data_IF_379092560345
#
_entry.id   IF_379092560345
#
_cell.length_a   1.000
_cell.length_b   1.000
_cell.length_c   1.000
_cell.angle_alpha   90.00
_cell.angle_beta   90.00
_cell.angle_gamma   90.00
#
_symmetry.space_group_name_H-M   'P 1'
#
loop_
_entity.id
_entity.type
_entity.pdbx_description
1 polymer ?
#
# COMPACT_ATOMS: atom_id res chain seq x y z
N UNK A 1 -18.95 58.06 -0.90
CA UNK A 1 -18.28 56.86 -2.17
C UNK A 1 -18.06 56.06 -0.70
N UNK A 2 -18.23 54.65 -0.46
CA UNK A 2 -18.19 53.69 0.64
C UNK A 2 -16.82 53.09 1.03
N UNK A 3 -15.88 53.47 1.95
CA UNK A 3 -14.73 53.10 1.73
C UNK A 3 -14.71 51.16 2.35
N UNK A 4 -14.23 50.24 1.91
CA UNK A 4 -14.74 48.52 2.42
C UNK A 4 -13.92 48.26 3.16
N UNK A 5 -14.23 48.34 4.39
CA UNK A 5 -13.02 47.55 5.17
C UNK A 5 -12.91 46.00 5.36
N UNK A 6 -11.83 45.68 4.28
CA UNK A 6 -11.17 44.04 3.83
C UNK A 6 -10.75 43.92 5.18
N UNK A 7 -11.32 42.71 5.87
CA UNK A 7 -10.97 42.23 7.21
C UNK A 7 -10.58 40.46 6.19
N UNK A 8 -8.97 40.79 6.04
CA UNK A 8 -8.57 39.37 6.12
C UNK A 8 -8.50 38.57 6.92
N UNK A 9 -9.62 37.99 7.08
CA UNK A 9 -9.19 36.33 8.14
C UNK A 9 -8.62 35.70 7.09
N UNK A 10 -7.52 35.70 7.91
CA UNK A 10 -6.23 34.37 7.44
C UNK A 10 -6.75 33.46 7.80
N UNK A 11 -7.40 32.00 6.76
CA UNK A 11 -7.56 31.16 7.02
C UNK A 11 -6.52 30.29 7.42
N UNK A 12 -6.11 30.16 8.41
CA UNK A 12 -4.80 29.16 8.54
C UNK A 12 -5.47 27.41 8.36
N UNK A 13 -5.22 27.14 7.69
CA UNK A 13 -5.52 25.74 6.85
C UNK A 13 -4.62 24.90 7.87
N UNK A 14 -5.61 24.56 9.60
CA UNK A 14 -5.28 23.56 9.95
C UNK A 14 -5.16 22.45 9.41
N UNK A 15 -3.61 21.74 8.45
CA UNK A 15 -3.59 20.79 8.12
C UNK A 15 -3.85 19.67 9.35
N UNK A 16 -5.02 19.30 9.58
CA UNK A 16 -5.05 17.99 10.17
C UNK A 16 -4.32 16.94 9.25
N UNK A 17 -2.99 16.58 10.10
CA UNK A 17 -2.76 15.25 10.05
C UNK A 17 -3.50 14.04 10.20
N UNK A 18 -4.76 13.62 9.62
CA UNK A 18 -5.65 12.56 9.82
C UNK A 18 -4.62 11.58 9.93
N UNK A 19 -4.64 11.30 11.31
CA UNK A 19 -3.95 9.80 12.16
C UNK A 19 -4.47 9.02 11.07
N UNK A 20 -4.05 7.85 10.59
CA UNK A 20 -4.08 7.07 9.87
C UNK A 20 -4.65 5.94 10.53
N UNK A 21 -5.88 5.67 10.54
CA UNK A 21 -6.70 5.13 11.84
C UNK A 21 -6.57 3.98 11.35
N UNK A 22 -5.99 3.21 11.78
CA UNK A 22 -5.29 1.59 11.19
C UNK A 22 -6.45 0.49 11.67
N UNK A 23 -6.31 -0.59 11.32
CA UNK A 23 -7.42 -1.19 10.99
C UNK A 23 -7.70 -2.05 12.82
N UNK A 24 -8.95 -2.44 13.66
CA UNK A 24 -9.12 -2.81 14.82
C UNK A 24 -8.31 -3.91 15.14
N UNK A 25 -7.36 -3.80 16.15
CA UNK A 25 -6.70 -5.12 16.31
C UNK A 25 -5.01 -4.79 16.08
N UNK A 26 -4.91 -3.89 15.64
CA UNK A 26 -3.64 -3.73 15.28
C UNK A 26 -2.65 -4.12 16.29
N UNK A 27 -1.39 -4.89 16.28
CA UNK A 27 0.24 -4.45 17.62
C UNK A 27 0.95 -4.93 16.70
N UNK A 28 1.95 -4.56 18.00
CA UNK A 28 3.81 -4.02 17.89
C UNK A 28 3.83 -5.97 17.67
N UNK A 29 4.86 -6.41 16.32
CA UNK A 29 5.60 -7.58 16.86
C UNK A 29 6.91 -7.18 17.70
N UNK A 30 7.66 -6.23 17.81
CA UNK A 30 8.73 -5.84 18.32
C UNK A 30 8.30 -5.18 19.91
N UNK A 31 9.60 -5.51 20.43
CA UNK A 31 9.59 -4.49 21.83
C UNK A 31 9.08 -2.67 21.09
N UNK A 32 7.92 -2.70 21.98
CA UNK A 32 7.62 -0.99 22.28
C UNK A 32 8.96 -0.63 22.66
N UNK A 33 8.72 0.91 22.19
CA UNK A 33 9.96 1.86 22.27
C UNK A 33 9.47 2.66 23.49
N UNK A 34 8.10 3.12 23.45
CA UNK A 34 7.84 3.80 24.47
C UNK A 34 6.11 3.52 24.36
N UNK A 35 5.49 3.97 25.80
CA UNK A 35 4.55 4.59 25.31
C UNK A 35 4.16 5.97 24.46
N UNK A 36 2.63 5.78 24.48
CA UNK A 36 2.31 6.81 23.41
C UNK A 36 2.24 8.16 24.59
N UNK A 37 2.69 9.52 24.09
CA UNK A 37 2.43 10.42 24.52
C UNK A 37 1.62 11.78 24.29
N UNK A 38 0.40 11.35 24.83
CA UNK A 38 -0.82 12.16 24.05
C UNK A 38 -1.54 11.37 22.46
N UNK A 39 -1.35 9.99 22.75
CA UNK A 39 -1.70 9.45 21.58
C UNK A 39 -1.03 9.26 20.40
N UNK A 40 0.69 10.33 20.41
CA UNK A 40 1.67 10.60 18.97
C UNK A 40 2.86 9.87 19.69
N UNK A 41 3.45 9.66 18.60
CA UNK A 41 4.73 8.85 18.87
C UNK A 41 6.05 9.65 18.01
N UNK A 42 7.58 9.76 18.28
CA UNK A 42 8.56 10.31 17.51
C UNK A 42 8.44 9.69 15.95
N UNK A 43 8.80 10.63 15.31
CA UNK A 43 8.88 10.23 13.57
C UNK A 43 9.53 8.72 13.79
N UNK A 44 9.06 8.04 12.47
CA UNK A 44 9.20 6.29 12.06
C UNK A 44 8.65 5.26 13.53
N UNK A 45 7.45 5.80 14.47
CA UNK A 45 7.14 5.11 14.83
C UNK A 45 5.65 5.48 15.29
N UNK A 46 4.96 4.10 15.64
CA UNK A 46 3.07 4.78 15.48
C UNK A 46 2.62 3.74 16.66
N UNK A 47 1.66 5.02 16.95
CA UNK A 47 0.42 4.45 18.38
C UNK A 47 -0.33 3.48 18.44
N UNK A 48 0.00 2.19 19.01
CA UNK A 48 -0.83 0.90 18.65
C UNK A 48 -0.96 0.76 20.42
N UNK A 49 -2.50 0.58 20.25
CA UNK A 49 -2.79 -0.03 21.81
C UNK A 49 -2.12 0.90 23.18
N UNK A 50 -1.63 2.18 22.87
CA UNK A 50 -0.70 3.15 23.83
C UNK A 50 0.99 2.58 24.00
N UNK A 51 1.33 2.01 22.84
CA UNK A 51 2.90 1.77 22.79
C UNK A 51 3.27 2.23 21.24
N UNK A 52 4.02 3.01 21.35
CA UNK A 52 5.37 3.43 20.07
C UNK A 52 5.86 1.81 19.67
N UNK A 53 5.09 1.61 18.20
CA UNK A 53 5.86 0.88 17.62
C UNK A 53 6.70 1.60 16.43
N UNK A 54 8.08 0.44 16.16
CA UNK A 54 8.26 1.35 15.01
C UNK A 54 7.27 0.57 13.91
N UNK A 55 7.45 1.83 12.73
CA UNK A 55 6.76 1.29 11.37
C UNK A 55 6.76 -0.15 10.61
N UNK A 56 7.77 -0.21 10.93
CA UNK A 56 8.70 -1.61 10.70
C UNK A 56 8.02 -2.74 11.28
N UNK A 57 7.49 -2.34 12.17
CA UNK A 57 6.98 -3.54 13.14
C UNK A 57 5.32 -3.72 13.65
N UNK A 58 4.99 -2.74 13.14
CA UNK A 58 3.49 -2.81 13.43
C UNK A 58 2.93 -3.68 11.78
N UNK A 59 2.16 -4.51 13.31
CA UNK A 59 0.96 -6.05 12.60
C UNK A 59 0.22 -5.32 12.15
N UNK A 60 -0.46 -5.40 11.17
CA UNK A 60 -1.50 -4.65 10.61
C UNK A 60 -2.64 -6.22 10.85
N UNK A 61 -3.84 -6.34 11.40
CA UNK A 61 -4.60 -7.28 11.10
C UNK A 61 -5.95 -6.94 9.85
N UNK A 62 -5.26 -7.56 8.68
CA UNK A 62 -6.24 -7.29 7.45
C UNK A 62 -6.97 -5.79 7.38
N UNK A 63 -6.22 -4.76 7.06
CA UNK A 63 -6.41 -4.09 5.97
C UNK A 63 -6.37 -4.82 4.90
N UNK A 64 -7.64 -5.12 4.48
CA UNK A 64 -8.24 -6.51 3.65
C UNK A 64 -7.37 -7.22 3.17
N UNK A 65 -6.80 -8.02 3.70
CA UNK A 65 -5.72 -9.18 4.02
C UNK A 65 -6.00 -10.29 2.71
N UNK A 66 -5.65 -9.76 1.26
CA UNK A 66 -6.38 -10.69 0.19
C UNK A 66 -5.23 -11.78 -0.03
N UNK A 67 -5.90 -12.80 -0.51
CA UNK A 67 -5.10 -13.62 -1.63
C UNK A 67 -5.87 -12.91 -3.64
N UNK A 68 -4.77 -12.49 -3.95
CA UNK A 68 -4.97 -12.22 -5.61
C UNK A 68 -4.98 -13.18 -6.17
N UNK A 69 -4.32 -14.29 -6.01
CA UNK A 69 -4.33 -15.73 -6.39
C UNK A 69 -4.95 -16.37 -6.52
N UNK A 70 -5.79 -17.20 -7.18
CA UNK A 70 -7.21 -18.06 -7.11
C UNK A 70 -6.53 -19.28 -6.60
N UNK A 71 -5.37 -19.76 -6.64
CA UNK A 71 -4.71 -20.72 -6.05
C UNK A 71 -3.56 -20.90 -5.52
N UNK A 72 -3.57 -20.05 -4.39
CA UNK A 72 -2.23 -20.25 -2.99
C UNK A 72 -2.01 -21.16 -2.27
N UNK A 73 -2.80 -22.60 -2.26
CA UNK A 73 -2.28 -23.68 -1.68
C UNK A 73 -1.25 -23.65 -2.37
N UNK A 74 -0.75 -23.98 -3.66
CA UNK A 74 0.41 -23.87 -4.47
C UNK A 74 1.45 -23.30 -4.40
N UNK A 75 1.39 -22.03 -3.69
CA UNK A 75 2.76 -21.10 -3.23
C UNK A 75 3.56 -21.45 -2.13
N UNK A 76 5.18 -22.06 -2.45
CA UNK A 76 5.98 -22.12 -1.22
C UNK A 76 6.13 -21.19 -0.69
N UNK A 77 5.61 -20.53 0.35
CA UNK A 77 5.26 -19.43 1.36
C UNK A 77 6.64 -19.38 1.90
N UNK A 78 7.38 -20.36 2.17
CA UNK A 78 8.31 -20.54 2.93
C UNK A 78 10.03 -20.45 1.93
N UNK A 79 10.00 -20.58 0.86
CA UNK A 79 11.11 -20.83 -0.23
C UNK A 79 11.66 -19.16 -0.27
N UNK A 80 12.68 -19.74 -0.36
CA UNK A 80 13.85 -18.07 -0.51
C UNK A 80 13.86 -17.76 -2.20
N UNK A 81 12.83 -16.51 -2.09
CA UNK A 81 12.78 -16.09 -2.98
C UNK A 81 11.36 -15.85 -3.49
N UNK A 82 10.62 -16.79 -3.04
CA UNK A 82 8.88 -17.11 -3.28
C UNK A 82 8.48 -16.06 -1.80
N UNK A 83 8.54 -15.61 -0.67
CA UNK A 83 8.39 -14.66 0.24
C UNK A 83 7.83 -13.34 -0.17
N UNK A 84 8.45 -13.01 -1.22
CA UNK A 84 7.97 -12.01 -2.17
C UNK A 84 6.63 -11.63 -2.32
N UNK A 85 6.76 -12.89 -3.64
CA UNK A 85 5.68 -13.23 -4.31
C UNK A 85 4.51 -13.70 -3.53
N UNK A 86 4.46 -14.61 -2.19
CA UNK A 86 3.56 -14.95 -1.74
C UNK A 86 3.25 -13.81 -0.36
N UNK A 87 3.53 -12.95 -0.20
CA UNK A 87 3.70 -11.70 0.10
C UNK A 87 2.57 -11.47 -0.60
N UNK A 88 2.68 -11.03 -1.41
CA UNK A 88 2.26 -9.79 -2.49
C UNK A 88 0.75 -10.61 -2.95
N UNK A 89 0.68 -11.99 -3.46
CA UNK A 89 -0.06 -12.76 -4.27
C UNK A 89 -0.90 -13.61 -3.23
N UNK A 90 -0.36 -13.84 -1.84
CA UNK A 90 -1.30 -15.11 -0.98
C UNK A 90 -1.08 -14.36 0.34
N UNK A 91 -1.27 -13.64 1.10
CA UNK A 91 -1.13 -12.62 1.95
C UNK A 91 -1.74 -13.73 2.93
N UNK A 92 -2.60 -13.90 3.09
CA UNK A 92 -3.78 -14.38 3.49
C UNK A 92 -3.19 -16.13 3.89
N UNK A 93 -2.89 -16.77 2.92
CA UNK A 93 -3.26 -17.80 3.08
C UNK A 93 -1.55 -18.07 3.32
N UNK A 94 -0.80 -17.65 2.88
CA UNK A 94 0.71 -17.32 3.59
C UNK A 94 1.10 -16.99 4.86
N UNK A 95 -0.09 -16.46 5.36
CA UNK A 95 -0.22 -15.99 6.74
C UNK A 95 0.97 -14.58 6.99
N UNK A 96 1.13 -14.28 5.94
CA UNK A 96 2.31 -13.26 5.61
C UNK A 96 1.39 -11.97 5.54
N UNK A 97 0.62 -11.15 6.50
CA UNK A 97 -0.50 -10.01 6.65
C UNK A 97 0.14 -8.82 7.62
N UNK A 98 1.13 -9.81 8.20
CA UNK A 98 1.89 -8.88 8.93
C UNK A 98 3.09 -8.04 8.53
N UNK A 99 2.87 -7.85 7.33
CA UNK A 99 4.50 -7.10 6.79
C UNK A 99 4.05 -5.93 5.80
N UNK A 100 4.62 -4.74 6.86
CA UNK A 100 4.30 -3.67 5.62
C UNK A 100 5.32 -3.50 5.14
N UNK A 101 6.28 -4.41 4.63
CA UNK A 101 7.59 -3.94 3.52
C UNK A 101 6.57 -4.24 2.25
N UNK A 102 6.97 -3.14 1.41
CA UNK A 102 7.33 -3.02 0.46
C UNK A 102 7.24 -4.24 -0.32
N UNK A 103 6.59 -4.53 -1.27
CA UNK A 103 6.85 -5.54 -2.17
C UNK A 103 7.79 -5.38 -3.62
N UNK A 104 8.71 -5.88 -3.97
CA UNK A 104 9.19 -5.45 -5.09
C UNK A 104 8.24 -5.24 -6.14
N UNK A 105 7.86 -4.66 -6.98
CA UNK A 105 7.14 -4.67 -8.21
C UNK A 105 6.99 -5.87 -9.16
N UNK A 106 8.27 -6.00 -9.33
CA UNK A 106 8.48 -8.02 -9.98
C UNK A 106 7.50 -9.02 -9.62
N UNK A 107 7.65 -8.57 -8.29
CA UNK A 107 7.07 -9.96 -7.54
C UNK A 107 5.34 -9.95 -7.27
N UNK A 108 4.77 -8.76 -7.83
CA UNK A 108 3.46 -8.08 -8.18
C UNK A 108 2.95 -8.53 -9.48
N UNK A 109 4.25 -9.25 -10.41
CA UNK A 109 3.84 -9.29 -11.58
C UNK A 109 2.90 -10.71 -12.09
N UNK A 110 2.16 -10.70 -11.89
CA UNK A 110 1.24 -11.83 -12.06
C UNK A 110 -0.50 -11.17 -12.53
N UNK A 111 -0.59 -11.22 -13.89
CA UNK A 111 -2.14 -11.09 -14.67
C UNK A 111 -3.23 -12.01 -13.71
N UNK A 112 -3.73 -10.75 -13.21
CA UNK A 112 -5.21 -10.70 -11.87
C UNK A 112 -6.51 -10.89 -13.35
N UNK A 113 -6.38 -10.48 -14.26
CA UNK A 113 -7.08 -10.85 -15.25
C UNK A 113 -7.47 -12.05 -16.23
N UNK A 114 -8.16 -13.00 -16.42
CA UNK A 114 -7.79 -13.67 -16.68
C UNK A 114 -8.09 -14.11 -18.60
N UNK A 115 -8.62 -12.71 -18.74
CA UNK A 115 -8.45 -12.61 -20.50
C UNK A 115 -7.54 -11.91 -21.06
N UNK A 116 -6.35 -11.72 -20.21
CA UNK A 116 -5.45 -10.73 -21.01
C UNK A 116 -5.07 -11.22 -22.26
N UNK A 117 -4.84 -12.33 -22.37
CA UNK A 117 -4.71 -12.71 -23.87
C UNK A 117 -5.28 -12.30 -24.76
N UNK A 118 -6.64 -11.50 -24.82
CA UNK A 118 -7.49 -11.14 -25.93
C UNK A 118 -7.49 -9.32 -25.88
N UNK A 119 -6.47 -9.10 -24.64
CA UNK A 119 -5.54 -7.50 -24.51
C UNK A 119 -4.98 -6.93 -24.57
N UNK A 120 -4.31 -7.96 -25.50
CA UNK A 120 -3.02 -7.35 -25.86
C UNK A 120 -2.26 -6.25 -26.96
N UNK A 121 -3.61 -5.77 -27.68
CA UNK A 121 -3.44 -4.35 -28.20
C UNK A 121 -3.41 -3.45 -27.28
N UNK A 122 -4.03 -3.73 -26.02
CA UNK A 122 -4.00 -2.36 -24.68
C UNK A 122 -2.89 -2.37 -24.45
N UNK A 123 -1.75 -3.06 -24.83
CA UNK A 123 -0.03 -3.11 -24.08
C UNK A 123 0.58 -2.24 -24.54
N UNK A 124 0.05 -1.43 -25.53
CA UNK A 124 0.55 -0.52 -26.15
C UNK A 124 -0.26 1.01 -26.06
N UNK A 125 -1.49 1.17 -25.79
CA UNK A 125 -1.98 2.15 -25.95
C UNK A 125 -2.18 3.04 -24.88
N UNK A 126 -1.64 3.85 -25.22
CA UNK A 126 -1.59 5.32 -24.07
C UNK A 126 -2.64 5.52 -23.13
N UNK A 127 -3.99 5.10 -23.49
CA UNK A 127 -4.64 5.38 -22.53
C UNK A 127 -5.25 4.08 -21.72
N UNK A 128 -4.15 2.97 -21.93
CA UNK A 128 -5.01 1.89 -21.73
C UNK A 128 -3.60 1.31 -20.68
N UNK A 129 -2.40 1.41 -21.14
CA UNK A 129 -0.99 0.68 -20.64
C UNK A 129 -0.84 1.03 -19.27
N UNK A 130 -0.96 2.04 -18.52
CA UNK A 130 -1.20 2.00 -17.43
C UNK A 130 -2.61 0.99 -16.31
N UNK A 131 -3.48 0.88 -16.66
CA UNK A 131 -4.02 -0.19 -16.83
C UNK A 131 -3.28 -1.50 -16.60
N UNK A 132 -3.12 -2.11 -17.66
CA UNK A 132 -2.69 -3.33 -18.26
C UNK A 132 -0.89 -3.14 -17.57
N UNK A 133 -0.36 -2.11 -17.16
CA UNK A 133 0.39 -2.69 -16.04
C UNK A 133 0.54 -2.39 -14.82
N UNK A 134 -1.17 -2.70 -14.42
CA UNK A 134 -1.42 -3.24 -13.16
C UNK A 134 -2.66 -4.77 -13.09
N UNK A 135 -3.12 -4.79 -13.96
CA UNK A 135 -4.16 -6.11 -14.46
C UNK A 135 -3.33 -7.11 -15.50
N UNK A 136 -2.43 -6.67 -16.45
CA UNK A 136 -2.10 -7.39 -16.90
C UNK A 136 -0.55 -7.78 -17.16
N UNK A 137 0.40 -7.03 -16.28
CA UNK A 137 1.62 -7.04 -15.90
C UNK A 137 2.59 -7.93 -16.94
N UNK A 138 1.95 -9.05 -16.72
CA UNK A 138 3.14 -10.34 -17.05
C UNK A 138 2.69 -10.08 -18.72
N UNK A 139 1.12 -10.44 -19.15
CA UNK A 139 0.97 -10.74 -20.69
C UNK A 139 2.06 -9.43 -21.70
N UNK A 140 1.26 -8.30 -20.95
CA UNK A 140 1.99 -7.04 -21.48
C UNK A 140 3.73 -6.90 -21.62
N UNK A 141 4.35 -7.63 -20.66
CA UNK A 141 5.60 -7.36 -20.15
C UNK A 141 6.05 -6.04 -19.62
N UNK A 142 5.30 -5.54 -18.86
CA UNK A 142 4.97 -4.18 -17.60
C UNK A 142 5.86 -4.79 -16.67
N UNK A 143 5.77 -5.53 -15.68
CA UNK A 143 6.31 -5.60 -14.70
C UNK A 143 7.30 -5.07 -14.27
N UNK A 144 7.93 -4.33 -14.91
CA UNK A 144 8.81 -2.97 -14.27
C UNK A 144 8.66 -1.44 -14.94
N UNK A 145 6.98 -1.55 -15.14
CA UNK A 145 6.27 -0.08 -15.88
C UNK A 145 6.36 0.47 -14.77
N UNK A 146 6.40 1.69 -14.76
CA UNK A 146 6.37 3.05 -13.85
C UNK A 146 4.94 3.00 -13.06
N UNK A 147 4.34 2.69 -13.91
CA UNK A 147 2.86 3.00 -13.46
C UNK A 147 2.35 1.65 -12.50
N UNK A 148 3.00 0.52 -12.29
CA UNK A 148 3.45 -0.75 -11.16
C UNK A 148 3.74 -0.03 -10.09
N UNK A 149 4.56 1.39 -9.73
CA UNK A 149 4.63 1.91 -8.90
C UNK A 149 4.01 2.72 -8.35
N UNK A 150 3.10 3.38 -9.68
CA UNK A 150 1.80 4.19 -9.43
C UNK A 150 0.61 3.18 -8.96
N UNK A 151 0.94 2.29 -7.85
CA UNK A 151 0.05 1.66 -7.11
C UNK A 151 -0.95 3.46 -6.72
N UNK A 152 -2.07 3.32 -6.70
CA UNK A 152 -2.56 4.72 -5.78
C UNK A 152 -2.47 3.78 -4.71
N UNK A 153 -1.77 4.50 -3.78
CA UNK A 153 -1.61 4.10 -2.41
C UNK A 153 -2.31 5.69 -2.15
N UNK A 154 -3.64 5.35 -1.44
CA UNK A 154 -4.53 6.57 -1.36
C UNK A 154 -4.16 8.00 -0.69
N UNK A 155 -3.80 8.27 -1.58
CA UNK A 155 -3.53 10.16 -1.11
C UNK A 155 -2.01 10.01 -1.34
N UNK A 156 -0.95 10.40 -2.17
CA UNK A 156 0.51 10.65 -2.53
C UNK A 156 0.27 10.55 -4.06
N UNK A 157 0.10 11.84 -4.76
CA UNK A 157 0.31 12.36 -5.73
C UNK A 157 2.04 12.61 -6.35
N UNK A 158 2.61 12.03 -6.76
CA UNK A 158 3.83 12.12 -7.05
C UNK A 158 3.69 13.78 -8.04
N UNK A 159 4.37 14.67 -8.02
CA UNK A 159 4.70 16.22 -8.35
C UNK A 159 5.80 15.50 -10.14
N UNK A 160 4.99 15.97 -11.20
CA UNK A 160 5.11 16.01 -12.62
C UNK A 160 6.50 15.83 -12.22
#
# INVERSE_FOLDING_TARGET
>A
MSLKLAFFVGLVGLAACQNATRAPGSYCKGQSRSECFMGSCPSGFECIGNQCCSEADVVQPGGDCTDYLSDCSNVECNSIGMQDFARANCARTCNMCYSSASVSPQYACTDLLTDCANRTSSCQDIDFVDMMALYCPRTCNLCLWQAATKIPNCGNQLPE
#
